data_IF_612190791838
#
_entry.id   IF_612190791838
#
_cell.length_a   1.000
_cell.length_b   1.000
_cell.length_c   1.000
_cell.angle_alpha   90.00
_cell.angle_beta   90.00
_cell.angle_gamma   90.00
#
_symmetry.space_group_name_H-M   'P 1'
#
loop_
_entity.id
_entity.type
_entity.pdbx_description
1 polymer ?
#
# COMPACT_ATOMS: atom_id res chain seq x y z
N UNK A 1 38.31 -12.82 -4.54
CA UNK A 1 38.17 -11.75 -4.43
C UNK A 1 36.85 -11.07 -4.59
N UNK A 2 36.30 -10.80 -3.79
CA UNK A 2 34.71 -9.70 -4.26
C UNK A 2 35.17 -8.67 -4.58
N UNK A 3 35.51 -7.80 -6.08
CA UNK A 3 35.06 -6.55 -6.81
C UNK A 3 34.59 -5.54 -5.91
N UNK A 4 33.18 -6.25 -5.78
CA UNK A 4 31.86 -5.07 -5.07
C UNK A 4 31.14 -5.50 -4.02
N UNK A 5 31.00 -4.71 -3.52
CA UNK A 5 29.69 -4.97 -2.49
C UNK A 5 28.89 -4.42 -2.84
N UNK A 6 27.44 -5.23 -2.27
CA UNK A 6 25.67 -4.89 -2.64
C UNK A 6 25.20 -4.58 -1.27
N UNK A 7 25.04 -3.43 -1.26
CA UNK A 7 24.23 -3.23 0.48
C UNK A 7 22.49 -3.70 -0.16
N UNK A 8 21.95 -4.50 0.83
CA UNK A 8 20.18 -4.86 0.51
C UNK A 8 19.76 -4.15 2.45
N UNK A 9 18.36 -3.54 1.98
CA UNK A 9 17.25 -3.92 3.27
C UNK A 9 17.52 -5.15 4.16
N UNK A 10 16.98 -6.28 3.07
CA UNK A 10 16.66 -7.41 4.01
C UNK A 10 17.32 -8.62 3.15
N UNK A 11 17.75 -9.62 4.19
CA UNK A 11 18.20 -10.90 3.76
C UNK A 11 17.78 -11.18 2.59
N UNK A 12 16.54 -11.79 2.50
CA UNK A 12 15.80 -12.55 1.51
C UNK A 12 15.92 -12.10 0.20
N UNK A 13 16.21 -10.66 -0.03
CA UNK A 13 16.18 -10.07 -1.04
C UNK A 13 18.08 -10.34 -1.23
N UNK A 14 18.54 -9.85 -0.50
CA UNK A 14 20.20 -10.34 -0.55
C UNK A 14 20.51 -11.60 -1.33
N UNK A 15 19.76 -12.86 -0.17
CA UNK A 15 20.10 -14.10 -1.15
C UNK A 15 19.69 -14.29 -3.10
N UNK A 16 18.45 -13.65 -3.60
CA UNK A 16 17.96 -13.84 -4.36
C UNK A 16 19.35 -12.65 -5.34
N UNK A 17 19.67 -11.78 -5.06
CA UNK A 17 20.57 -10.97 -5.94
C UNK A 17 22.04 -11.54 -5.61
N UNK A 18 22.52 -11.93 -4.77
CA UNK A 18 23.49 -12.82 -4.68
C UNK A 18 23.70 -13.51 -5.59
N UNK A 19 23.01 -14.43 -6.06
CA UNK A 19 22.09 -15.24 -7.01
C UNK A 19 22.42 -15.53 -8.85
N UNK A 20 21.95 -13.92 -8.95
CA UNK A 20 21.74 -13.23 -9.97
C UNK A 20 23.19 -12.56 -10.33
N UNK A 21 24.05 -12.02 -9.42
CA UNK A 21 25.11 -10.97 -9.91
C UNK A 21 26.31 -12.54 -9.88
N UNK A 22 26.84 -13.08 -9.31
CA UNK A 22 27.24 -14.49 -9.38
C UNK A 22 28.68 -13.98 -8.64
N UNK A 23 29.58 -14.70 -8.79
CA UNK A 23 31.60 -14.90 -8.24
C UNK A 23 31.60 -13.69 -8.75
N UNK A 24 32.14 -12.44 -7.52
CA UNK A 24 32.43 -11.47 -7.68
C UNK A 24 31.64 -10.66 -7.11
N UNK A 25 30.63 -10.15 -6.76
CA UNK A 25 30.17 -9.37 -5.75
C UNK A 25 29.34 -10.25 -4.55
N UNK A 26 29.56 -9.65 -3.50
CA UNK A 26 29.36 -10.28 -1.93
C UNK A 26 27.82 -9.31 -1.26
N UNK A 27 27.07 -9.80 -1.13
CA UNK A 27 25.79 -9.10 -0.81
C UNK A 27 25.62 -9.06 0.29
N UNK A 28 25.29 -8.47 0.84
CA UNK A 28 25.05 -7.85 2.56
C UNK A 28 23.75 -7.25 3.18
N UNK A 29 23.04 -7.67 4.01
CA UNK A 29 22.23 -6.71 4.46
C UNK A 29 22.05 -5.82 5.70
N UNK A 30 21.32 -4.50 5.31
CA UNK A 30 21.34 -3.30 6.45
C UNK A 30 20.64 -3.62 7.28
N UNK A 31 19.61 -4.87 7.30
CA UNK A 31 18.53 -4.62 8.07
C UNK A 31 17.95 -3.32 8.19
N UNK A 32 17.30 -3.10 7.55
CA UNK A 32 16.33 -1.77 7.18
C UNK A 32 17.23 -0.80 7.54
N UNK A 33 16.63 0.43 8.16
CA UNK A 33 17.26 1.67 9.31
C UNK A 33 18.32 1.45 9.46
N UNK A 34 19.83 2.25 9.79
CA UNK A 34 21.02 1.80 10.69
C UNK A 34 21.18 3.14 11.67
N UNK A 35 20.44 3.76 11.38
CA UNK A 35 20.19 5.36 12.26
C UNK A 35 18.59 5.81 12.27
N UNK A 36 18.38 6.74 13.78
CA UNK A 36 17.26 6.96 13.49
C UNK A 36 17.54 8.46 14.69
N UNK A 37 16.27 9.16 14.80
CA UNK A 37 16.56 9.95 15.74
C UNK A 37 16.86 9.80 17.04
N UNK A 38 17.80 10.77 17.31
CA UNK A 38 17.80 10.55 19.12
C UNK A 38 16.49 10.08 19.95
N UNK A 39 16.01 9.45 21.23
CA UNK A 39 14.52 9.16 21.49
C UNK A 39 14.87 10.56 22.88
N UNK A 40 15.02 11.75 22.79
CA UNK A 40 14.73 12.79 23.44
C UNK A 40 14.39 13.87 22.74
N UNK A 41 14.01 14.75 23.99
CA UNK A 41 13.92 16.04 23.41
C UNK A 41 14.84 16.87 22.74
N UNK A 42 14.43 17.58 21.48
CA UNK A 42 16.04 18.41 21.04
C UNK A 42 16.62 17.65 19.85
N UNK A 43 15.64 16.65 19.34
CA UNK A 43 16.79 15.84 18.33
C UNK A 43 16.22 16.55 17.10
N UNK A 44 15.30 17.71 16.60
CA UNK A 44 15.02 18.56 16.17
C UNK A 44 15.49 19.61 16.08
N UNK A 45 16.51 20.84 15.38
CA UNK A 45 16.62 22.24 16.12
C UNK A 45 15.53 22.78 15.43
N UNK A 46 15.04 23.60 15.43
CA UNK A 46 13.99 24.50 14.62
C UNK A 46 14.84 25.81 14.69
N UNK A 47 15.42 25.97 15.66
CA UNK A 47 16.43 27.53 15.31
C UNK A 47 17.18 27.13 14.06
N UNK A 48 17.70 25.95 13.57
CA UNK A 48 19.10 25.55 12.61
C UNK A 48 18.89 25.09 11.86
N UNK A 49 17.82 25.40 10.79
CA UNK A 49 16.98 24.74 9.59
C UNK A 49 16.66 23.34 10.01
N UNK A 50 16.34 22.75 10.98
CA UNK A 50 15.36 21.95 11.41
C UNK A 50 16.53 20.74 11.64
N UNK A 51 17.52 21.06 11.76
CA UNK A 51 18.65 19.90 11.87
C UNK A 51 18.69 18.62 12.51
N UNK A 52 18.76 17.56 12.05
CA UNK A 52 18.42 16.53 13.14
C UNK A 52 19.36 15.64 13.81
N UNK A 53 19.84 15.67 14.69
CA UNK A 53 20.61 14.69 15.43
C UNK A 53 20.10 12.97 15.37
N UNK A 54 20.95 12.47 14.56
CA UNK A 54 20.93 10.81 14.47
C UNK A 54 22.12 9.99 15.30
N UNK A 55 21.50 9.18 15.70
CA UNK A 55 21.88 7.95 16.84
C UNK A 55 22.29 6.59 15.79
N UNK A 56 23.15 5.87 15.97
CA UNK A 56 23.23 4.47 15.62
C UNK A 56 22.03 3.52 16.23
N UNK A 57 21.07 2.90 15.57
CA UNK A 57 20.34 1.97 15.92
C UNK A 57 21.52 0.47 16.67
N UNK A 58 20.93 0.35 17.81
CA UNK A 58 22.26 -0.73 18.74
C UNK A 58 21.84 -1.90 17.87
N UNK A 59 20.88 -2.60 17.62
CA UNK A 59 20.33 -3.77 17.28
C UNK A 59 21.40 -4.10 16.02
N UNK A 60 21.35 -2.98 15.02
CA UNK A 60 21.71 -2.62 13.85
C UNK A 60 23.40 -2.74 13.63
N UNK A 61 23.92 -2.48 15.08
CA UNK A 61 25.35 -2.05 14.79
C UNK A 61 26.38 -3.14 14.61
N UNK A 62 26.26 -4.81 14.63
CA UNK A 62 26.48 -5.66 14.53
C UNK A 62 26.43 -6.03 12.81
N UNK A 63 25.52 -5.29 12.14
CA UNK A 63 25.44 -5.47 10.46
C UNK A 63 26.70 -4.29 10.40
N UNK A 64 26.09 -3.38 10.88
CA UNK A 64 27.73 -2.19 10.04
C UNK A 64 28.71 -2.66 10.11
N UNK A 65 29.14 -3.13 11.35
CA UNK A 65 30.20 -3.41 11.77
C UNK A 65 30.71 -4.42 10.76
N UNK A 66 29.80 -5.48 10.37
CA UNK A 66 30.23 -6.46 9.23
C UNK A 66 30.06 -5.59 7.97
N UNK A 67 29.50 -5.01 7.29
CA UNK A 67 29.81 -3.88 6.15
C UNK A 67 30.98 -3.10 6.32
N UNK A 68 31.44 -2.76 7.03
CA UNK A 68 32.50 -1.67 7.66
C UNK A 68 33.81 -3.17 7.28
N UNK A 69 33.96 -3.94 6.97
CA UNK A 69 34.74 -5.43 7.13
C UNK A 69 34.79 -5.71 6.02
N UNK A 70 33.77 -5.58 5.37
CA UNK A 70 33.53 -6.09 3.67
C UNK A 70 34.27 -4.94 2.78
N UNK A 71 33.83 -3.98 3.18
CA UNK A 71 34.81 -2.92 2.50
C UNK A 71 36.19 -2.47 2.42
N UNK A 72 36.73 -3.46 3.15
CA UNK A 72 38.11 -3.30 3.27
C UNK A 72 38.94 -4.01 2.08
N UNK A 73 38.30 -4.98 1.18
CA UNK A 73 38.97 -5.74 0.23
C UNK A 73 37.78 -5.38 -1.34
N UNK A 74 37.08 -4.15 -1.31
CA UNK A 74 36.44 -3.94 -2.34
C UNK A 74 36.65 -2.88 -3.55
N UNK A 75 36.72 -2.48 -4.52
CA UNK A 75 36.76 -1.28 -5.22
C UNK A 75 35.16 -0.34 -5.38
N UNK A 76 34.45 -1.15 -5.33
CA UNK A 76 32.98 -0.51 -5.35
C UNK A 76 31.68 -0.84 -4.40
N UNK A 77 30.97 0.03 -3.78
CA UNK A 77 29.98 -0.45 -2.92
C UNK A 77 28.73 0.00 -3.86
N UNK A 78 27.37 -0.78 -3.97
CA UNK A 78 26.20 -0.52 -4.39
C UNK A 78 25.16 -0.46 -2.98
N UNK A 79 24.78 0.29 -3.29
CA UNK A 79 23.50 0.26 -2.63
C UNK A 79 22.21 0.54 -2.77
N UNK A 80 21.44 -1.20 -3.09
CA UNK A 80 20.45 -1.59 -3.42
C UNK A 80 19.26 -1.79 -2.84
N UNK A 81 19.00 -0.81 -1.75
CA UNK A 81 17.78 -0.27 -1.19
C UNK A 81 16.09 -0.45 -2.06
N UNK A 82 15.11 -0.22 -1.73
CA UNK A 82 13.49 -0.28 -2.45
C UNK A 82 13.94 1.08 -2.70
N UNK A 83 13.24 1.07 -4.31
CA UNK A 83 13.14 2.12 -4.87
C UNK A 83 12.02 3.21 -4.34
N UNK A 84 11.89 3.51 -3.33
CA UNK A 84 11.38 4.61 -2.54
C UNK A 84 11.99 5.33 -1.78
N UNK A 85 11.03 6.39 -1.29
CA UNK A 85 11.78 7.60 -0.54
C UNK A 85 12.62 7.13 1.15
N UNK A 86 11.97 5.91 1.27
CA UNK A 86 12.52 5.18 2.71
C UNK A 86 13.91 4.23 2.16
N UNK A 87 13.59 3.50 1.24
CA UNK A 87 15.06 2.75 0.54
C UNK A 87 16.07 4.04 0.43
N UNK A 88 16.12 5.41 -0.08
CA UNK A 88 16.58 6.20 -0.47
C UNK A 88 17.73 6.98 0.92
N UNK A 89 16.36 6.85 1.66
CA UNK A 89 16.55 7.32 3.32
C UNK A 89 17.81 6.84 4.01
N UNK A 90 17.46 5.30 3.69
CA UNK A 90 18.74 3.98 4.28
C UNK A 90 19.74 4.35 3.83
N UNK A 91 19.72 4.23 2.14
CA UNK A 91 21.14 4.14 1.54
C UNK A 91 22.03 5.62 1.98
N UNK A 92 20.85 6.70 2.04
CA UNK A 92 22.14 7.73 2.10
C UNK A 92 22.30 7.70 4.03
N UNK A 93 21.57 7.14 4.90
CA UNK A 93 21.66 6.86 6.18
C UNK A 93 23.03 6.37 6.44
N UNK A 94 23.18 4.84 5.59
CA UNK A 94 24.37 3.93 5.30
C UNK A 94 25.87 4.87 5.24
N UNK A 95 25.48 5.85 3.58
CA UNK A 95 26.70 6.42 3.17
C UNK A 95 27.03 7.65 4.54
N UNK A 96 26.26 8.63 5.23
CA UNK A 96 26.77 9.14 5.67
C UNK A 96 27.84 8.33 7.14
N UNK A 97 27.26 7.14 7.63
CA UNK A 97 27.69 6.17 8.57
C UNK A 97 28.74 6.13 8.05
N UNK A 98 28.96 5.49 7.02
CA UNK A 98 30.30 4.81 6.31
C UNK A 98 31.27 6.02 6.16
N UNK A 99 31.10 7.37 5.75
CA UNK A 99 32.02 8.47 5.53
C UNK A 99 32.47 9.33 7.40
N UNK A 100 31.86 8.76 8.21
CA UNK A 100 32.06 9.33 9.44
C UNK A 100 33.24 8.17 10.31
N UNK A 101 33.03 6.78 9.51
CA UNK A 101 34.04 6.10 10.20
C UNK A 101 34.91 5.78 9.13
N UNK A 102 35.36 7.14 8.14
CA UNK A 102 36.39 6.89 7.16
C UNK A 102 36.81 5.73 6.57
N UNK A 103 35.69 5.20 5.64
CA UNK A 103 36.10 4.02 5.17
C UNK A 103 35.58 3.67 4.29
N UNK A 104 35.20 4.85 3.24
CA UNK A 104 35.03 4.93 1.70
C UNK A 104 36.20 5.56 0.88
N UNK A 105 37.75 5.76 1.52
CA UNK A 105 38.54 6.38 0.84
C UNK A 105 39.30 5.27 -0.50
N UNK A 106 39.03 5.61 -1.93
CA UNK A 106 39.05 4.89 -2.87
C UNK A 106 37.98 4.12 -3.29
N UNK A 107 37.25 4.06 -2.83
CA UNK A 107 35.75 3.27 -2.81
C UNK A 107 34.91 3.52 -3.84
N UNK A 108 34.56 3.58 -4.93
CA UNK A 108 33.40 3.92 -5.64
C UNK A 108 32.07 3.54 -5.47
N UNK A 109 31.21 4.32 -4.48
CA UNK A 109 29.64 4.62 -4.42
C UNK A 109 28.58 5.14 -5.03
N UNK A 110 27.88 4.11 -5.30
CA UNK A 110 26.73 4.12 -6.19
C UNK A 110 25.71 3.39 -6.15
N UNK A 111 24.26 4.41 -6.23
CA UNK A 111 22.64 3.90 -6.20
C UNK A 111 22.55 2.94 -7.18
N UNK A 112 21.85 1.30 -6.58
CA UNK A 112 21.20 0.72 -7.77
C UNK A 112 19.91 0.83 -7.22
N UNK A 113 18.91 0.49 -8.53
CA UNK A 113 17.25 0.52 -8.31
C UNK A 113 16.58 -0.19 -9.36
N UNK A 114 15.60 -0.83 -9.01
CA UNK A 114 15.09 -2.34 -9.58
C UNK A 114 13.69 -2.06 -8.80
N UNK A 115 12.92 -2.22 -9.62
CA UNK A 115 11.08 -2.43 -9.26
C UNK A 115 10.82 -4.00 -9.48
N UNK A 116 11.76 -4.55 -9.70
CA UNK A 116 11.57 -6.15 -9.54
C UNK A 116 12.73 -7.07 -9.35
N UNK A 117 12.69 -7.69 -8.86
CA UNK A 117 14.17 -8.90 -8.41
C UNK A 117 13.62 -9.79 -9.71
N UNK A 118 14.09 -9.48 -10.99
CA UNK A 118 14.42 -10.64 -11.86
C UNK A 118 16.06 -10.55 -12.47
N UNK A 119 16.31 -11.75 -12.81
CA UNK A 119 18.06 -11.57 -13.52
C UNK A 119 18.61 -10.91 -13.95
N UNK A 120 17.49 -10.47 -15.17
CA UNK A 120 17.87 -8.88 -16.40
C UNK A 120 17.57 -7.68 -15.34
N UNK A 121 16.65 -7.61 -15.23
CA UNK A 121 16.51 -5.99 -14.04
C UNK A 121 17.57 -6.10 -13.33
N UNK A 122 18.25 -7.03 -12.14
CA UNK A 122 19.01 -6.51 -11.35
C UNK A 122 20.02 -6.37 -12.02
N UNK A 123 20.86 -7.29 -13.39
CA UNK A 123 22.25 -6.76 -13.75
C UNK A 123 21.91 -5.54 -14.67
N UNK A 124 20.87 -5.05 -15.38
CA UNK A 124 20.89 -3.85 -16.11
C UNK A 124 21.02 -2.84 -14.76
N UNK A 125 20.39 -2.65 -13.74
CA UNK A 125 20.50 -1.68 -13.09
C UNK A 125 21.77 -1.52 -12.17
N UNK A 126 22.30 -2.60 -12.02
CA UNK A 126 24.40 -2.43 -11.86
C UNK A 126 24.67 -1.95 -12.95
N UNK A 127 24.80 -2.33 -13.99
CA UNK A 127 25.46 -1.94 -15.43
C UNK A 127 25.46 -0.15 -15.47
N UNK A 128 23.65 0.23 -15.04
CA UNK A 128 23.67 1.55 -15.04
C UNK A 128 22.89 2.35 -13.80
N UNK A 129 23.64 2.59 -12.97
CA UNK A 129 23.87 3.01 -11.71
C UNK A 129 23.55 4.25 -11.55
N UNK A 130 23.25 5.03 -10.62
CA UNK A 130 23.12 6.46 -10.35
C UNK A 130 23.25 7.02 -9.12
N UNK A 131 23.38 8.54 -9.15
CA UNK A 131 23.84 8.86 -7.94
C UNK A 131 22.43 8.50 -6.86
N UNK A 132 22.94 9.19 -5.48
CA UNK A 132 21.36 9.34 -4.49
C UNK A 132 20.50 10.61 -5.02
N UNK A 133 18.92 10.43 -4.98
CA UNK A 133 18.56 11.50 -5.09
C UNK A 133 18.15 11.92 -3.76
N UNK A 134 19.02 13.36 -3.29
CA UNK A 134 18.93 14.05 -2.44
C UNK A 134 17.47 14.68 -2.26
N UNK A 135 16.33 14.73 -3.15
CA UNK A 135 15.06 15.16 -3.09
C UNK A 135 14.11 14.23 -2.48
N UNK A 136 14.48 12.84 -2.60
CA UNK A 136 14.17 12.08 -2.19
C UNK A 136 14.15 11.45 -0.71
N UNK A 137 15.56 11.86 0.03
CA UNK A 137 16.13 11.37 1.12
C UNK A 137 15.60 12.86 1.76
N UNK A 138 15.34 14.17 1.30
CA UNK A 138 14.63 15.66 1.79
C UNK A 138 13.62 15.56 2.74
N UNK A 139 12.79 14.54 1.53
CA UNK A 139 11.54 14.35 1.89
C UNK A 139 10.97 13.47 2.27
N UNK A 140 11.57 12.25 2.75
CA UNK A 140 12.05 11.48 3.86
C UNK A 140 12.27 12.23 5.06
N UNK A 141 12.99 12.63 5.30
CA UNK A 141 13.50 13.43 6.56
C UNK A 141 12.13 14.67 6.61
N UNK A 142 12.38 15.50 5.84
CA UNK A 142 11.00 16.23 6.11
C UNK A 142 10.13 15.59 6.93
N UNK A 143 9.07 14.18 6.52
CA UNK A 143 8.63 13.94 6.63
C UNK A 143 8.62 13.47 8.16
N UNK A 144 9.62 13.12 8.30
CA UNK A 144 10.79 12.24 9.94
C UNK A 144 10.35 13.44 10.55
N UNK A 145 10.63 14.67 10.52
CA UNK A 145 10.73 15.87 11.09
C UNK A 145 9.45 16.16 11.47
N UNK A 146 8.25 16.51 10.74
CA UNK A 146 7.25 17.16 10.98
C UNK A 146 6.53 15.46 11.89
N UNK A 147 6.50 14.29 11.44
CA UNK A 147 6.19 13.41 12.19
C UNK A 147 6.69 13.54 13.98
N UNK A 148 7.80 13.53 13.89
CA UNK A 148 8.34 13.57 15.71
C UNK A 148 8.13 14.96 16.00
N UNK A 149 7.47 16.56 15.44
CA UNK A 149 7.34 17.74 16.23
C UNK A 149 6.30 17.45 16.37
N UNK A 150 5.22 16.76 15.57
CA UNK A 150 3.56 16.40 16.04
C UNK A 150 3.86 15.59 17.48
N UNK A 151 4.80 14.56 17.36
CA UNK A 151 4.28 13.91 18.00
C UNK A 151 4.69 14.08 19.49
N UNK A 152 5.84 14.55 19.57
CA UNK A 152 6.59 15.08 21.15
C UNK A 152 5.99 16.74 21.37
N UNK A 153 5.12 17.17 20.52
CA UNK A 153 4.15 18.46 21.13
C UNK A 153 3.08 18.06 21.40
N UNK A 154 2.23 17.71 20.71
CA UNK A 154 1.11 17.38 21.22
C UNK A 154 0.72 16.11 21.73
N UNK A 155 1.57 15.17 22.22
CA UNK A 155 1.64 13.49 22.50
C UNK A 155 1.20 14.60 24.81
N UNK A 156 2.09 14.83 24.51
CA UNK A 156 2.11 15.29 26.42
C UNK A 156 0.67 16.31 26.88
N UNK A 157 0.18 16.75 25.40
CA UNK A 157 -1.02 17.86 25.98
C UNK A 157 -2.31 16.48 26.12
N UNK A 158 -2.23 15.68 25.43
CA UNK A 158 -2.76 14.54 25.18
C UNK A 158 -2.86 13.31 26.63
N UNK A 159 -1.77 13.24 27.38
CA UNK A 159 -1.39 13.02 28.53
C UNK A 159 -2.37 13.72 29.77
N UNK A 160 -2.04 14.78 29.72
CA UNK A 160 -2.60 15.91 30.56
C UNK A 160 -3.94 16.15 30.46
N UNK A 161 -4.81 16.23 29.27
CA UNK A 161 -6.81 15.96 29.46
C UNK A 161 -7.00 14.97 29.17
N UNK A 162 -6.35 13.60 28.34
CA UNK A 162 -7.33 12.95 28.20
C UNK A 162 -6.98 11.44 29.24
N UNK A 163 -5.40 10.60 28.78
CA UNK A 163 -4.79 9.38 29.30
C UNK A 163 -3.36 9.87 29.27
N UNK A 164 -2.64 9.39 29.93
CA UNK A 164 -1.44 9.15 29.95
C UNK A 164 -0.82 7.66 29.08
N UNK A 165 0.12 7.89 27.50
CA UNK A 165 0.65 6.50 26.93
C UNK A 165 -0.32 7.01 25.40
N UNK A 166 -1.12 7.90 25.43
CA UNK A 166 -2.03 8.14 24.29
C UNK A 166 -1.21 8.39 23.54
N UNK A 167 -0.88 9.02 21.84
CA UNK A 167 0.18 9.46 20.94
C UNK A 167 -0.94 10.24 20.53
N UNK A 168 -0.22 11.14 19.58
CA UNK A 168 -0.27 12.31 18.44
C UNK A 168 -0.07 11.70 17.12
N UNK A 169 -0.86 11.71 16.48
CA UNK A 169 -0.01 11.57 14.96
C UNK A 169 -0.84 12.15 13.82
N UNK A 170 0.19 12.87 12.86
CA UNK A 170 -0.54 13.91 11.87
C UNK A 170 -1.48 12.96 10.88
N UNK A 171 -0.93 11.73 11.03
CA UNK A 171 -1.80 10.78 9.92
C UNK A 171 -3.06 9.81 10.60
N UNK A 172 -2.48 9.50 11.76
CA UNK A 172 -3.62 8.61 12.45
C UNK A 172 -4.75 9.65 12.86
N UNK A 173 -4.33 10.75 13.69
CA UNK A 173 -5.80 11.67 13.85
C UNK A 173 -7.11 12.07 13.50
N UNK A 174 -6.22 12.22 12.24
CA UNK A 174 -7.50 12.71 10.65
C UNK A 174 -8.26 10.95 10.67
N UNK A 175 -7.30 10.13 10.50
CA UNK A 175 -7.89 8.59 10.57
C UNK A 175 -8.65 8.30 11.19
N UNK A 176 -8.60 8.22 12.40
CA UNK A 176 -9.87 8.17 13.45
C UNK A 176 -10.79 9.18 13.63
N UNK A 177 -10.61 10.60 13.40
CA UNK A 177 -11.56 11.41 12.86
C UNK A 177 -12.20 10.94 12.12
N UNK A 178 -12.17 10.15 10.88
CA UNK A 178 -12.99 9.63 9.52
C UNK A 178 -13.58 8.53 11.04
N UNK A 179 -13.42 7.83 11.43
CA UNK A 179 -14.01 6.40 12.22
C UNK A 179 -15.26 7.20 12.95
N UNK A 180 -14.45 7.83 14.09
CA UNK A 180 -15.56 9.06 14.76
C UNK A 180 -16.45 9.43 14.08
N UNK A 181 -16.19 10.05 13.14
CA UNK A 181 -17.49 10.84 12.82
C UNK A 181 -18.42 10.31 11.76
N UNK A 182 -17.92 9.23 11.29
CA UNK A 182 -18.77 7.86 10.96
C UNK A 182 -19.71 7.29 12.24
N UNK A 183 -19.26 7.25 12.90
CA UNK A 183 -19.94 6.14 14.36
C UNK A 183 -21.06 7.57 14.33
N UNK A 184 -20.40 8.75 14.64
CA UNK A 184 -21.39 10.07 15.02
C UNK A 184 -22.66 10.10 14.29
N UNK A 185 -22.15 9.98 12.85
CA UNK A 185 -23.56 9.72 11.45
C UNK A 185 -24.52 8.19 11.81
N UNK A 186 -24.08 7.33 12.70
CA UNK A 186 -24.91 6.32 12.54
C UNK A 186 -25.75 6.36 13.82
N UNK A 187 -25.12 7.17 15.09
CA UNK A 187 -25.88 7.62 16.39
C UNK A 187 -26.83 8.00 16.30
N UNK A 188 -26.46 9.24 15.47
CA UNK A 188 -26.91 10.66 14.63
C UNK A 188 -28.07 10.00 13.92
N UNK A 189 -28.43 8.71 13.36
CA UNK A 189 -29.33 8.31 11.99
C UNK A 189 -30.57 8.03 13.45
N UNK A 190 -31.56 9.05 12.53
CA UNK A 190 -33.22 8.69 13.10
C UNK A 190 -33.38 7.54 12.06
N UNK A 191 -34.00 6.01 11.94
CA UNK A 191 -34.51 5.08 11.06
C UNK A 191 -36.02 5.67 10.78
N UNK A 192 -36.13 5.59 9.33
CA UNK A 192 -37.73 6.08 9.07
C UNK A 192 -38.27 5.08 8.42
N UNK A 193 -39.08 4.47 9.11
CA UNK A 193 -40.13 3.09 8.65
C UNK A 193 -40.41 3.80 6.84
N UNK A 194 -40.12 2.46 6.04
CA UNK A 194 -41.03 2.42 4.97
C UNK A 194 -41.23 1.15 4.26
N UNK A 195 -42.24 1.29 3.45
CA UNK A 195 -42.69 -0.39 2.50
C UNK A 195 -42.72 -0.22 1.26
N UNK A 196 -42.21 -1.61 1.09
CA UNK A 196 -41.59 -1.66 -0.74
C UNK A 196 -42.68 -2.65 -1.25
N UNK A 197 -43.34 -3.00 -2.14
CA UNK A 197 -44.09 -3.83 -2.69
C UNK A 197 -43.26 -4.35 -3.80
N UNK A 198 -43.70 -5.74 -3.69
CA UNK A 198 -42.71 -6.60 -5.19
C UNK A 198 -43.88 -7.29 -5.36
N UNK A 199 -44.27 -7.41 -6.78
CA UNK A 199 -45.32 -8.34 -7.22
C UNK A 199 -44.56 -10.12 -7.65
N UNK A 200 -45.27 -10.63 -7.33
CA UNK A 200 -44.91 -12.45 -7.65
C UNK A 200 -45.20 -12.96 -9.68
N UNK A 201 -44.91 -12.72 -10.06
CA UNK A 201 -45.29 -12.74 -11.75
C UNK A 201 -44.85 -13.93 -11.85
N UNK A 202 -45.27 -14.67 -13.04
CA UNK A 202 -45.21 -15.80 -14.10
C UNK A 202 -45.11 -15.36 -15.39
N UNK A 203 -44.41 -15.80 -16.18
CA UNK A 203 -44.41 -15.72 -17.17
C UNK A 203 -43.96 -16.94 -17.96
N UNK A 204 -45.26 -17.85 -18.43
CA UNK A 204 -44.74 -19.23 -18.90
C UNK A 204 -43.87 -19.68 -18.26
N UNK A 205 -43.76 -19.96 -17.29
CA UNK A 205 -43.33 -20.56 -15.74
C UNK A 205 -42.06 -19.88 -15.73
N UNK A 206 -41.46 -19.07 -16.03
CA UNK A 206 -40.63 -17.89 -15.20
C UNK A 206 -40.96 -16.94 -14.36
N UNK A 207 -40.92 -17.33 -12.99
CA UNK A 207 -41.04 -16.38 -12.21
C UNK A 207 -40.06 -15.54 -11.96
N UNK A 208 -40.42 -13.86 -11.47
CA UNK A 208 -39.72 -12.93 -11.24
C UNK A 208 -40.74 -12.19 -10.25
N UNK A 209 -40.17 -10.76 -9.48
CA UNK A 209 -40.50 -10.45 -8.78
C UNK A 209 -39.97 -8.55 -8.84
N UNK A 210 -41.06 -8.49 -10.02
CA UNK A 210 -41.65 -6.96 -10.10
C UNK A 210 -41.22 -6.00 -8.74
N UNK A 211 -40.65 -4.96 -8.32
CA UNK A 211 -40.86 -3.59 -7.53
C UNK A 211 -41.76 -2.77 -7.92
N UNK A 212 -42.80 -2.48 -7.26
CA UNK A 212 -43.50 -1.62 -7.93
C UNK A 212 -42.91 -0.19 -7.84
N UNK A 213 -42.91 0.30 -8.82
CA UNK A 213 -41.96 1.62 -9.09
C UNK A 213 -43.25 3.20 -9.84
N UNK A 214 -44.71 2.89 -9.85
CA UNK A 214 -45.39 3.69 -9.63
C UNK A 214 -47.27 3.25 -9.60
N UNK A 215 -47.39 4.48 -8.34
CA UNK A 215 -48.52 3.88 -7.69
C UNK A 215 -49.71 5.58 -8.11
N UNK A 216 -50.88 4.93 -8.25
CA UNK A 216 -51.51 6.43 -8.35
C UNK A 216 -51.17 7.32 -9.72
N UNK A 217 -50.67 7.32 -10.77
CA UNK A 217 -49.74 7.96 -11.52
C UNK A 217 -48.90 8.53 -11.16
N UNK A 218 -48.05 8.54 -9.93
CA UNK A 218 -47.12 8.82 -8.95
C UNK A 218 -45.71 8.32 -9.09
N UNK A 219 -44.32 8.65 -9.64
CA UNK A 219 -43.18 7.61 -9.28
C UNK A 219 -42.83 7.52 -8.21
N UNK A 220 -42.90 6.10 -6.84
CA UNK A 220 -43.05 6.34 -5.72
C UNK A 220 -41.30 6.36 -5.56
N UNK A 221 -41.08 7.50 -4.49
CA UNK A 221 -39.76 7.42 -3.65
C UNK A 221 -39.95 6.86 -2.09
N UNK A 222 -38.83 6.84 -2.01
CA UNK A 222 -38.39 5.56 -0.78
C UNK A 222 -39.43 5.54 0.64
N UNK A 223 -40.18 6.90 1.02
CA UNK A 223 -41.02 7.23 1.88
C UNK A 223 -42.08 7.72 1.52
N UNK A 224 -42.57 7.43 0.13
CA UNK A 224 -44.15 7.72 -0.14
C UNK A 224 -45.18 6.39 0.51
N UNK A 225 -44.32 5.45 0.81
CA UNK A 225 -45.10 4.01 2.16
C UNK A 225 -44.78 4.28 3.04
N UNK A 226 -45.26 5.28 3.99
CA UNK A 226 -44.48 5.06 5.40
C UNK A 226 -45.06 4.60 6.39
N UNK A 227 -46.29 3.58 6.21
CA UNK A 227 -46.56 3.04 7.01
C UNK A 227 -47.49 1.76 6.58
N UNK A 228 -47.66 0.54 7.32
CA UNK A 228 -48.35 -0.23 7.35
C UNK A 228 -49.24 -0.66 6.57
N UNK A 229 -50.46 0.29 7.44
CA UNK A 229 -51.98 0.50 6.44
C UNK A 229 -51.53 0.41 5.06
N UNK A 230 -50.77 2.02 4.71
CA UNK A 230 -51.12 2.35 3.45
C UNK A 230 -50.43 1.35 2.12
N UNK A 231 -49.16 0.60 2.72
CA UNK A 231 -48.78 -0.57 1.83
C UNK A 231 -49.54 -1.38 1.67
N UNK A 232 -50.73 -1.80 2.68
CA UNK A 232 -51.67 -2.83 2.98
C UNK A 232 -52.56 -2.26 1.63
N UNK A 233 -52.73 -1.10 2.00
CA UNK A 233 -54.27 -0.41 1.31
C UNK A 233 -53.87 -0.58 -0.45
N UNK A 234 -52.46 -0.09 -1.03
CA UNK A 234 -51.68 -0.31 -1.87
C UNK A 234 -52.04 -1.34 -2.78
N UNK A 235 -51.33 -2.70 -1.94
CA UNK A 235 -50.99 -3.77 -1.78
C UNK A 235 -52.72 -4.16 -2.97
N UNK A 236 -53.65 -4.25 -1.84
CA UNK A 236 -55.41 -4.59 -2.40
C UNK A 236 -55.79 -4.11 -3.12
N UNK A 237 -55.87 -2.77 -3.39
CA UNK A 237 -56.16 -2.03 -4.53
C UNK A 237 -55.07 -2.63 -5.89
N UNK A 238 -53.42 -2.61 -5.42
CA UNK A 238 -53.41 -3.66 -7.13
C UNK A 238 -53.63 -4.83 -7.72
N UNK A 239 -53.77 -5.89 -6.39
CA UNK A 239 -54.50 -6.91 -6.18
C UNK A 239 -55.67 -6.57 -7.12
N UNK A 240 -56.85 -6.02 -6.63
CA UNK A 240 -57.65 -5.86 -7.49
C UNK A 240 -57.96 -5.34 -8.94
N UNK A 241 -56.98 -4.44 -9.14
CA UNK A 241 -56.80 -3.50 -10.24
C UNK A 241 -56.13 -4.67 -11.61
N UNK A 242 -55.33 -5.99 -11.08
CA UNK A 242 -54.98 -6.44 -11.63
C UNK A 242 -55.52 -7.51 -11.97
N UNK A 243 -56.81 -7.87 -11.04
CA UNK A 243 -57.27 -9.37 -11.16
C UNK A 243 -56.39 -10.73 -12.16
N UNK A 244 -55.46 -10.81 -10.88
CA UNK A 244 -54.63 -12.00 -11.44
C UNK A 244 -53.59 -12.04 -12.50
N UNK A 245 -54.03 -10.96 -13.49
CA UNK A 245 -52.70 -10.89 -14.45
C UNK A 245 -52.15 -9.24 -14.44
N UNK A 246 -50.80 -9.49 -15.05
CA UNK A 246 -50.26 -7.81 -14.93
C UNK A 246 -49.77 -8.06 -17.04
N UNK A 247 -49.66 -6.55 -17.19
CA UNK A 247 -49.45 -6.64 -18.63
C UNK A 247 -48.61 -5.83 -18.79
N UNK A 248 -47.13 -6.03 -19.87
CA UNK A 248 -46.14 -5.76 -19.88
C UNK A 248 -46.15 -4.17 -20.55
N UNK A 249 -46.25 -3.18 -20.85
CA UNK A 249 -46.23 -2.09 -20.95
C UNK A 249 -44.92 -1.11 -21.65
N UNK A 250 -44.05 -1.76 -21.38
CA UNK A 250 -42.71 -1.26 -21.87
C UNK A 250 -41.54 -2.43 -21.95
N UNK A 251 -41.01 -2.92 -22.74
CA UNK A 251 -40.01 -3.72 -22.78
C UNK A 251 -38.54 -2.87 -23.48
N UNK A 252 -37.30 -3.08 -23.00
CA UNK A 252 -36.16 -1.82 -23.41
C UNK A 252 -35.20 -3.26 -22.87
N UNK A 253 -34.13 -2.99 -24.25
CA UNK A 253 -32.65 -4.16 -24.12
C UNK A 253 -31.93 -3.07 -24.75
N UNK A 254 -30.43 -3.09 -23.77
CA UNK A 254 -29.48 -2.02 -23.67
C UNK A 254 -28.54 -3.01 -23.77
N UNK A 255 -27.21 -2.68 -24.70
CA UNK A 255 -25.82 -3.40 -24.59
C UNK A 255 -25.21 -2.69 -23.80
N UNK A 256 -24.95 -3.13 -22.69
CA UNK A 256 -23.52 -2.34 -21.81
C UNK A 256 -22.14 -3.35 -21.87
N UNK A 257 -21.56 -2.42 -22.47
CA UNK A 257 -19.68 -2.80 -22.15
C UNK A 257 -19.14 -2.60 -21.44
N UNK A 258 -18.50 -3.58 -20.49
CA UNK A 258 -18.10 -3.69 -18.95
C UNK A 258 -16.40 -3.41 -19.52
N UNK A 259 -15.45 -2.54 -19.38
CA UNK A 259 -14.08 -2.45 -19.30
C UNK A 259 -13.31 -3.26 -18.20
N UNK A 260 -12.23 -4.16 -18.26
CA UNK A 260 -11.56 -4.69 -17.56
C UNK A 260 -11.43 -3.71 -16.16
N UNK A 261 -10.80 -3.77 -15.01
CA UNK A 261 -9.94 -3.05 -14.13
C UNK A 261 -8.63 -3.14 -14.24
N UNK A 262 -8.03 -2.10 -13.88
CA UNK A 262 -6.48 -1.42 -14.05
C UNK A 262 -5.92 -2.31 -13.08
N UNK A 263 -4.40 -2.48 -13.63
CA UNK A 263 -3.36 -2.74 -12.90
C UNK A 263 -3.41 -2.69 -11.41
N UNK A 264 -3.03 -3.68 -10.55
CA UNK A 264 -3.38 -3.48 -8.81
C UNK A 264 -1.79 -2.03 -8.70
N UNK A 265 -2.65 -1.13 -7.73
CA UNK A 265 -1.81 -0.58 -6.89
C UNK A 265 -1.85 -0.82 -5.52
N UNK A 266 -0.93 -0.31 -4.69
CA UNK A 266 -1.15 -0.75 -3.30
C UNK A 266 -2.44 -0.48 -2.50
N UNK A 267 -3.02 0.31 -2.96
CA UNK A 267 -4.77 1.08 -2.06
C UNK A 267 -5.61 -0.08 -2.93
N UNK A 268 -5.48 -0.66 -4.40
CA UNK A 268 -5.96 -1.54 -4.93
C UNK A 268 -5.84 -3.03 -4.43
N UNK A 269 -4.90 -3.24 -4.09
CA UNK A 269 -4.41 -4.59 -3.71
C UNK A 269 -5.10 -4.69 -2.67
N UNK A 270 -4.61 -3.80 -1.19
CA UNK A 270 -5.19 -3.99 -0.19
C UNK A 270 -6.64 -4.23 0.23
N UNK A 271 -7.28 -3.20 -0.70
CA UNK A 271 -8.78 -3.23 -0.87
C UNK A 271 -9.47 -4.60 -1.28
N UNK A 272 -8.50 -5.25 -2.15
CA UNK A 272 -9.40 -6.16 -3.07
C UNK A 272 -8.80 -7.93 -2.33
N UNK A 273 -7.97 -7.72 -1.48
CA UNK A 273 -7.13 -8.33 -0.35
C UNK A 273 -8.19 -8.34 0.91
N UNK A 274 -8.61 -7.45 1.11
CA UNK A 274 -9.73 -7.35 2.02
C UNK A 274 -11.18 -7.95 1.49
N UNK A 275 -11.48 -7.82 0.69
CA UNK A 275 -12.72 -7.96 0.00
C UNK A 275 -12.76 -10.01 -0.17
N UNK A 276 -11.82 -9.83 -1.00
CA UNK A 276 -11.39 -10.86 -1.81
C UNK A 276 -11.36 -12.42 -0.68
N UNK A 277 -10.24 -12.17 0.20
CA UNK A 277 -9.14 -12.87 0.88
C UNK A 277 -9.17 -12.64 2.31
N UNK A 278 -10.20 -11.81 3.03
CA UNK A 278 -10.08 -11.74 4.13
C UNK A 278 -8.78 -10.90 4.97
N UNK A 279 -8.16 -10.48 4.22
CA UNK A 279 -6.59 -9.75 4.56
C UNK A 279 -6.58 -8.72 5.63
N UNK A 280 -6.52 -8.39 6.62
CA UNK A 280 -6.13 -6.85 6.76
C UNK A 280 -4.78 -6.13 6.02
N UNK A 281 -4.67 -5.16 6.09
CA UNK A 281 -3.99 -4.48 5.26
C UNK A 281 -2.53 -5.21 5.45
N UNK A 282 -2.02 -5.31 6.88
CA UNK A 282 -0.89 -5.47 7.41
C UNK A 282 -0.23 -7.47 6.64
N UNK A 283 -1.45 -8.20 6.41
CA UNK A 283 -1.22 -9.46 6.21
C UNK A 283 -1.15 -9.30 4.26
N UNK A 284 -1.69 -8.36 3.93
CA UNK A 284 -1.86 -8.16 2.49
C UNK A 284 -0.38 -7.63 1.83
N UNK A 285 0.08 -6.72 3.24
CA UNK A 285 1.31 -6.21 2.28
C UNK A 285 2.63 -7.30 3.16
N UNK A 286 2.40 -7.97 3.80
CA UNK A 286 3.72 -9.07 4.50
C UNK A 286 3.64 -10.07 3.58
N UNK A 287 2.32 -10.49 2.42
CA UNK A 287 2.58 -11.24 1.80
C UNK A 287 2.89 -10.61 0.49
N UNK A 288 2.71 -9.85 -0.12
CA UNK A 288 3.06 -8.90 -1.06
C UNK A 288 5.26 -8.72 -0.93
N UNK A 289 5.19 -8.72 0.38
CA UNK A 289 6.84 -7.92 0.71
C UNK A 289 7.47 -9.77 0.06
N UNK A 290 6.66 -10.58 0.73
CA UNK A 290 7.71 -11.88 0.49
C UNK A 290 7.43 -12.34 -1.12
N UNK A 291 6.76 -12.00 -1.32
CA UNK A 291 6.43 -12.20 -3.32
C UNK A 291 7.51 -11.54 -3.75
N UNK A 292 7.66 -10.11 -3.71
CA UNK A 292 8.76 -9.34 -4.33
C UNK A 292 9.90 -9.39 -3.97
N UNK A 293 10.60 -9.70 -2.55
CA UNK A 293 12.09 -10.78 -2.53
C UNK A 293 11.80 -11.67 -2.76
N UNK A 294 11.40 -12.75 -3.06
CA UNK A 294 11.40 -13.83 -3.60
C UNK A 294 11.32 -15.07 -2.33
N UNK A 295 10.39 -15.93 -2.76
CA UNK A 295 10.03 -17.38 -2.00
C UNK A 295 10.77 -18.50 -2.67
N UNK A 296 11.38 -19.15 -2.12
CA UNK A 296 12.16 -20.45 -2.31
C UNK A 296 11.23 -21.85 -2.97
N UNK A 297 11.56 -21.64 -4.08
CA UNK A 297 10.26 -23.08 -4.90
C UNK A 297 10.82 -23.97 -5.07
N UNK A 298 12.37 -24.16 -4.60
CA UNK A 298 12.87 -25.75 -4.77
C UNK A 298 14.19 -25.47 -5.74
N UNK A 299 14.17 -24.36 -6.63
CA UNK A 299 15.45 -24.14 -7.51
C UNK A 299 15.85 -22.54 -6.85
N UNK A 300 15.68 -22.43 -5.58
CA UNK A 300 16.55 -21.06 -4.76
C UNK A 300 15.40 -19.71 -5.23
N UNK A 301 15.38 -19.12 -4.42
CA UNK A 301 14.32 -17.78 -3.98
C UNK A 301 14.14 -17.32 -5.22
N UNK A 302 12.81 -17.19 -5.98
CA UNK A 302 12.10 -16.41 -7.39
C UNK A 302 11.33 -15.01 -6.78
N UNK A 303 11.68 -13.72 -7.22
CA UNK A 303 10.53 -12.86 -6.91
C UNK A 303 9.59 -12.86 -8.09
N UNK A 304 8.35 -12.96 -7.41
CA UNK A 304 7.21 -13.21 -7.90
C UNK A 304 6.47 -12.31 -8.39
N UNK A 305 6.33 -11.10 -7.83
CA UNK A 305 5.71 -9.95 -8.37
C UNK A 305 6.75 -8.62 -8.32
N UNK A 306 6.36 -7.60 -8.89
CA UNK A 306 6.70 -6.09 -9.03
C UNK A 306 6.69 -5.61 -7.93
N UNK A 307 7.43 -4.18 -7.35
CA UNK A 307 7.16 -3.87 -6.15
C UNK A 307 5.81 -2.76 -5.59
N UNK A 308 5.71 -3.53 -4.59
CA UNK A 308 4.13 -3.40 -3.81
C UNK A 308 3.81 -2.34 -3.52
N UNK A 309 4.53 -1.55 -3.50
CA UNK A 309 4.23 0.14 -2.78
C UNK A 309 4.80 0.95 -3.92
N UNK A 310 2.89 0.97 -4.98
CA UNK A 310 3.17 1.78 -5.75
C UNK A 310 1.67 2.38 -6.21
N UNK A 311 1.87 3.84 -6.94
CA UNK A 311 0.45 4.07 -7.15
C UNK A 311 0.38 4.04 -8.73
N UNK A 312 1.19 3.60 -9.06
CA UNK A 312 1.24 3.36 -10.45
C UNK A 312 0.39 1.85 -11.32
N UNK A 313 -0.37 2.20 -12.27
CA UNK A 313 -1.24 1.09 -12.70
C UNK A 313 -0.29 1.16 -13.96
N UNK A 314 1.04 1.64 -14.78
CA UNK A 314 1.39 1.15 -15.74
C UNK A 314 2.33 -0.13 -15.68
N UNK A 315 1.82 -0.86 -17.02
CA UNK A 315 2.87 -2.36 -16.88
C UNK A 315 3.92 -1.89 -18.06
N UNK A 316 4.94 -2.41 -17.88
CA UNK A 316 6.26 -2.41 -18.83
C UNK A 316 5.66 -3.08 -20.14
N UNK A 317 6.45 -2.72 -21.33
CA UNK A 317 5.69 -3.30 -22.58
C UNK A 317 5.99 -5.07 -22.53
N UNK A 318 7.00 -5.55 -21.93
CA UNK A 318 7.31 -6.79 -21.95
C UNK A 318 6.63 -7.70 -21.32
N UNK A 319 5.88 -7.04 -20.08
CA UNK A 319 4.77 -7.85 -19.36
C UNK A 319 3.31 -7.61 -20.32
N UNK A 320 3.22 -6.64 -21.01
CA UNK A 320 1.86 -6.67 -21.91
C UNK A 320 2.29 -7.24 -22.80
N UNK A 321 3.10 -7.71 -23.71
CA UNK A 321 3.17 -8.54 -24.15
C UNK A 321 3.26 -10.47 -24.08
N UNK A 322 3.98 -10.41 -22.92
CA UNK A 322 3.60 -11.83 -22.17
C UNK A 322 2.21 -12.08 -21.52
N UNK A 323 1.69 -11.24 -21.45
CA UNK A 323 0.12 -11.35 -20.64
C UNK A 323 -0.71 -11.14 -21.85
N UNK A 324 -0.62 -10.72 -23.30
CA UNK A 324 -1.39 -11.01 -24.27
C UNK A 324 -0.93 -12.34 -25.01
N UNK A 325 0.10 -12.46 -25.30
CA UNK A 325 0.12 -14.04 -25.25
C UNK A 325 -0.22 -15.32 -24.89
N UNK A 326 -0.31 -15.12 -23.45
CA UNK A 326 -1.16 -15.99 -22.36
C UNK A 326 -2.70 -15.82 -22.85
N UNK A 327 -2.90 -15.00 -23.23
CA UNK A 327 -4.76 -14.68 -23.53
C UNK A 327 -4.96 -15.69 -24.75
N UNK A 328 -3.60 -15.48 -25.64
CA UNK A 328 -4.13 -16.28 -27.40
C UNK A 328 -3.92 -17.77 -26.76
N UNK A 329 -3.50 -17.83 -26.08
CA UNK A 329 -3.57 -19.63 -25.75
C UNK A 329 -4.99 -20.21 -24.86
#
# INVERSE_FOLDING_TARGET
MSKSLVIVESPAKGKTIEKYLGKGTKVLASYGHVRDLVPKTGAIDTENDFSMKYQMIDRNKKHVDKIVKALKNVDNLYLATDPDREGEAISWHLLELLKEKNVLEGINVQRVVFHEITKSAVQEAVANPRGLSIPMVDAQQARRALDYLVGFNISPLLWKKIKPGLSAGRVQSPALRMIVEREEEIEAFDPKEYWTLQGLVDKKGEKFSPKLHTYQGKALKQFDLNNEKDAIAAKEKLLNDANGKVTVTRLEKKQRKRQPTAPFTTSTLQQEGSRKLYFNTRRTMSVAQQLYEGIDLGDGPVGLITYMRTDSVILANEAVDEIRSLIVE
#
